data_IF_380410279886
#
_entry.id   IF_380410279886
#
_cell.length_a   1.000
_cell.length_b   1.000
_cell.length_c   1.000
_cell.angle_alpha   90.00
_cell.angle_beta   90.00
_cell.angle_gamma   90.00
#
_symmetry.space_group_name_H-M   'P 1'
#
loop_
_entity.id
_entity.type
_entity.pdbx_description
1 polymer ?
#
# COMPACT_ATOMS: atom_id res chain seq x y z
N UNK A 1 -1.95 19.40 -20.70
CA UNK A 1 -2.68 19.68 -19.17
C UNK A 1 -3.04 19.04 -18.16
N UNK A 2 -2.24 18.98 -17.20
CA UNK A 2 -3.06 18.51 -15.79
C UNK A 2 -4.23 17.96 -15.50
N UNK A 3 -5.21 17.18 -15.23
CA UNK A 3 -6.69 16.76 -15.67
C UNK A 3 -7.15 17.98 -13.73
N UNK A 4 -8.06 18.39 -14.07
CA UNK A 4 -8.39 18.37 -12.48
C UNK A 4 -8.57 17.34 -11.41
N UNK A 5 -8.28 17.43 -10.04
CA UNK A 5 -8.65 16.14 -9.24
C UNK A 5 -9.73 15.86 -8.86
N UNK A 6 -10.89 17.08 -9.42
CA UNK A 6 -12.38 16.56 -9.37
C UNK A 6 -12.64 15.26 -10.32
N UNK A 7 -12.10 15.70 -11.52
CA UNK A 7 -12.51 14.41 -12.91
C UNK A 7 -11.33 13.27 -12.91
N UNK A 8 -11.07 12.82 -11.66
CA UNK A 8 -10.05 11.52 -11.26
C UNK A 8 -10.60 11.20 -10.23
N UNK A 9 -11.44 10.39 -9.99
CA UNK A 9 -12.20 10.64 -8.81
C UNK A 9 -11.44 8.54 -8.27
N UNK A 10 -10.80 8.19 -8.91
CA UNK A 10 -10.09 6.81 -8.21
C UNK A 10 -8.80 7.83 -7.66
N UNK A 11 -8.39 8.71 -8.39
CA UNK A 11 -6.92 9.33 -8.03
C UNK A 11 -7.29 10.12 -6.66
N UNK A 12 -8.19 10.84 -6.23
CA UNK A 12 -8.70 10.82 -5.12
C UNK A 12 -8.75 10.27 -3.79
N UNK A 13 -8.80 8.84 -3.91
CA UNK A 13 -9.30 7.43 -3.62
C UNK A 13 -7.56 7.19 -2.91
N UNK A 14 -6.67 7.08 -3.94
CA UNK A 14 -5.38 6.63 -3.65
C UNK A 14 -4.98 7.91 -3.00
N UNK A 15 -5.09 9.40 -3.31
CA UNK A 15 -4.45 10.47 -2.04
C UNK A 15 -4.97 10.40 -0.65
N UNK A 16 -6.21 10.03 -0.49
CA UNK A 16 -6.85 10.04 0.53
C UNK A 16 -6.00 8.70 1.37
N UNK A 17 -5.78 7.20 0.77
CA UNK A 17 -5.31 6.53 1.29
C UNK A 17 -3.96 6.41 1.83
N UNK A 18 -3.00 7.06 0.46
CA UNK A 18 -1.59 7.69 1.10
C UNK A 18 -1.58 8.55 2.40
N UNK A 19 -2.42 9.46 2.58
CA UNK A 19 -2.57 11.11 3.54
C UNK A 19 -3.13 9.80 5.02
N UNK A 20 -3.57 9.36 4.74
CA UNK A 20 -4.25 8.16 5.94
C UNK A 20 -2.66 7.11 6.43
N UNK A 21 -2.28 6.75 5.38
CA UNK A 21 -1.61 6.03 5.59
C UNK A 21 0.11 5.99 5.81
N UNK A 22 0.87 7.36 5.35
CA UNK A 22 1.94 7.77 5.80
C UNK A 22 1.52 8.04 7.74
N UNK A 23 0.70 8.36 8.06
CA UNK A 23 1.15 8.32 9.67
C UNK A 23 0.96 7.34 10.41
N UNK A 24 0.14 6.12 9.48
CA UNK A 24 -0.11 4.74 9.95
C UNK A 24 1.36 3.88 9.72
N UNK A 25 1.90 4.29 8.77
CA UNK A 25 3.55 3.37 8.79
C UNK A 25 4.77 4.00 9.30
N UNK A 26 4.53 5.38 9.59
CA UNK A 26 5.42 6.07 10.86
C UNK A 26 5.01 5.67 12.03
N UNK A 27 4.11 5.80 12.56
CA UNK A 27 3.96 5.42 13.92
C UNK A 27 3.35 3.98 14.47
N UNK A 28 2.69 3.39 13.59
CA UNK A 28 2.04 1.90 14.31
C UNK A 28 3.09 0.89 13.54
N UNK A 29 3.01 1.05 12.16
CA UNK A 29 4.22 -0.18 11.53
C UNK A 29 5.45 0.01 11.42
N UNK A 30 6.31 1.17 12.14
CA UNK A 30 7.24 1.07 12.42
C UNK A 30 7.81 1.28 13.39
N UNK A 31 7.10 0.90 14.30
CA UNK A 31 6.93 1.04 15.63
C UNK A 31 7.91 0.24 16.12
N UNK A 32 8.49 -0.64 15.97
CA UNK A 32 8.94 -1.33 16.68
C UNK A 32 10.88 -1.35 16.06
N UNK A 33 10.78 -0.67 15.09
CA UNK A 33 11.77 -0.11 14.55
C UNK A 33 12.35 1.21 15.08
N UNK A 34 11.84 2.09 15.77
CA UNK A 34 12.11 3.43 16.16
C UNK A 34 12.61 2.47 17.77
N UNK A 35 14.15 3.96 18.00
CA UNK A 35 14.88 3.36 18.80
C UNK A 35 14.11 4.01 20.31
N UNK A 36 14.15 2.73 21.49
CA UNK A 36 13.51 2.87 22.61
C UNK A 36 13.08 4.57 23.08
N UNK A 37 13.97 5.37 23.31
CA UNK A 37 13.80 6.53 23.11
C UNK A 37 13.09 7.48 22.87
N UNK A 38 12.33 7.42 21.60
CA UNK A 38 11.76 8.42 20.73
C UNK A 38 10.26 7.21 20.94
N UNK A 39 10.10 6.07 21.16
CA UNK A 39 8.70 5.20 21.57
C UNK A 39 8.11 6.35 22.02
N UNK A 40 6.97 7.15 22.11
CA UNK A 40 5.97 7.65 22.65
C UNK A 40 5.60 7.17 23.47
N UNK A 41 4.61 7.77 24.84
CA UNK A 41 3.47 6.79 25.52
C UNK A 41 2.04 6.39 24.76
N UNK A 42 1.82 7.26 23.87
CA UNK A 42 0.56 7.23 23.62
C UNK A 42 1.00 6.25 22.31
N UNK A 43 2.49 6.02 21.50
CA UNK A 43 2.20 5.35 20.43
C UNK A 43 2.21 3.82 21.33
N UNK A 44 2.92 3.07 22.29
CA UNK A 44 2.43 2.19 23.66
C UNK A 44 1.52 1.78 24.02
N UNK A 45 1.06 2.99 24.15
CA UNK A 45 -1.08 2.96 24.70
C UNK A 45 -1.61 2.28 23.33
N UNK A 46 -1.41 3.10 22.11
CA UNK A 46 -2.58 2.45 20.94
C UNK A 46 -1.81 1.16 20.38
N UNK A 47 -0.83 0.83 20.43
CA UNK A 47 -0.01 -0.96 20.32
C UNK A 47 -0.51 -1.74 21.17
N UNK A 48 -0.47 -1.50 22.94
CA UNK A 48 -1.15 -2.35 23.67
C UNK A 48 -2.38 -2.55 23.74
N UNK A 49 -3.26 -1.59 23.00
CA UNK A 49 -5.05 -1.23 22.85
C UNK A 49 -5.01 -2.42 21.31
N UNK A 50 -4.56 -2.14 20.89
CA UNK A 50 -4.04 -3.24 19.44
C UNK A 50 -4.24 -4.17 19.70
N UNK A 51 -3.18 -4.94 20.22
CA UNK A 51 -2.47 -6.17 21.08
C UNK A 51 -3.76 -6.99 21.50
N UNK A 52 -4.19 -5.73 22.66
CA UNK A 52 -5.54 -6.62 23.31
C UNK A 52 -6.29 -6.77 22.73
N UNK A 53 -6.79 -5.58 21.74
CA UNK A 53 -8.53 -5.82 20.65
C UNK A 53 -8.51 -6.93 20.00
N UNK A 54 -7.43 -7.18 19.18
CA UNK A 54 -7.22 -7.67 18.11
C UNK A 54 -6.44 -9.19 18.08
N UNK A 55 -5.91 -9.18 19.48
CA UNK A 55 -4.56 -9.99 19.43
C UNK A 55 -3.64 -10.87 18.25
N UNK A 56 -3.36 -9.61 17.29
CA UNK A 56 -3.17 -9.89 16.71
C UNK A 56 -0.98 -10.43 16.54
N UNK A 57 -0.84 -11.59 16.43
CA UNK A 57 0.27 -12.26 16.22
C UNK A 57 1.56 -11.82 16.02
N UNK A 58 1.42 -10.45 14.72
CA UNK A 58 2.60 -10.35 14.28
C UNK A 58 2.87 -8.91 14.92
N UNK A 59 2.07 -8.38 15.61
CA UNK A 59 2.53 -7.24 17.37
C UNK A 59 3.09 -7.44 18.31
N UNK A 60 2.66 -8.95 18.78
CA UNK A 60 3.16 -9.79 19.96
C UNK A 60 4.77 -10.52 19.59
N UNK A 61 4.46 -11.71 18.78
CA UNK A 61 5.97 -12.48 18.55
C UNK A 61 5.88 -12.67 17.05
N UNK A 62 6.67 -11.59 16.18
CA UNK A 62 6.46 -11.72 15.35
C UNK A 62 7.34 -12.81 14.40
N UNK A 63 7.35 -13.83 13.29
CA UNK A 63 8.08 -14.51 13.10
C UNK A 63 9.07 -13.28 11.87
N UNK A 64 10.25 -13.97 11.44
CA UNK A 64 11.32 -13.27 10.82
C UNK A 64 11.28 -12.71 9.91
N UNK A 65 10.18 -13.12 8.77
CA UNK A 65 9.98 -12.69 7.47
C UNK A 65 9.25 -11.24 8.03
N UNK A 66 8.40 -11.05 9.14
CA UNK A 66 7.63 -10.04 8.81
C UNK A 66 8.87 -8.97 8.85
N UNK A 67 10.03 -9.02 10.02
CA UNK A 67 10.66 -8.21 9.96
C UNK A 67 11.19 -7.13 8.86
N UNK A 68 11.46 -8.24 7.71
CA UNK A 68 11.53 -7.51 6.45
C UNK A 68 10.30 -6.74 5.69
N UNK A 69 9.13 -6.99 6.00
CA UNK A 69 7.87 -6.13 5.76
C UNK A 69 8.20 -5.18 6.08
N UNK A 70 8.24 -5.04 7.61
CA UNK A 70 8.33 -3.67 8.14
C UNK A 70 9.35 -2.58 7.95
N UNK A 71 10.37 -3.00 7.34
CA UNK A 71 11.80 -2.69 6.32
C UNK A 71 11.23 -2.10 5.31
N UNK A 72 10.59 -3.13 4.48
CA UNK A 72 10.01 -2.77 3.20
C UNK A 72 8.83 -1.39 3.26
N UNK A 73 8.22 -1.63 3.96
CA UNK A 73 6.95 -0.62 4.72
C UNK A 73 7.72 1.18 4.93
N UNK A 74 8.86 0.84 5.67
CA UNK A 74 9.62 2.00 6.18
C UNK A 74 10.41 2.69 4.84
N UNK A 75 11.11 1.67 4.25
CA UNK A 75 12.19 1.88 3.30
C UNK A 75 11.57 2.29 1.72
N UNK A 76 11.02 2.30 1.68
CA UNK A 76 10.04 2.09 0.29
C UNK A 76 8.44 2.69 0.06
N UNK A 77 7.74 2.22 1.02
CA UNK A 77 5.94 2.15 0.86
C UNK A 77 6.58 3.77 1.69
N UNK A 78 6.68 4.19 2.62
CA UNK A 78 6.98 5.48 2.85
C UNK A 78 7.62 6.64 2.48
N UNK A 79 8.98 6.52 1.53
CA UNK A 79 9.09 7.85 0.95
C UNK A 79 8.52 7.51 -0.66
N UNK A 80 7.45 6.19 -0.97
CA UNK A 80 7.26 6.58 -2.41
C UNK A 80 5.43 7.28 -1.52
N UNK A 81 4.98 7.06 -0.84
CA UNK A 81 3.65 7.72 0.01
C UNK A 81 4.12 9.05 -0.01
N UNK A 82 5.15 9.98 0.19
CA UNK A 82 5.39 11.06 0.94
C UNK A 82 5.51 11.58 -0.90
N UNK A 83 5.92 10.92 -1.59
CA UNK A 83 6.53 11.46 -3.07
C UNK A 83 4.89 11.17 -3.81
N UNK A 84 3.54 10.44 -4.03
CA UNK A 84 2.70 10.24 -4.17
C UNK A 84 1.91 11.43 -3.91
N UNK A 85 1.72 11.38 -3.14
CA UNK A 85 0.27 12.49 -2.16
C UNK A 85 0.69 13.86 -3.21
N UNK A 86 1.67 14.41 -4.02
CA UNK A 86 1.86 15.81 -4.69
C UNK A 86 2.05 15.20 -5.93
N UNK A 87 2.50 14.17 -5.96
CA UNK A 87 2.19 13.20 -7.38
C UNK A 87 0.71 13.31 -8.19
N UNK A 88 -0.01 12.64 -7.33
CA UNK A 88 -1.07 12.61 -7.71
C UNK A 88 -1.99 13.58 -7.78
N UNK A 89 -1.62 15.23 -7.23
CA UNK A 89 -2.28 16.35 -7.01
C UNK A 89 -1.91 17.21 -8.11
N UNK A 90 -0.69 16.95 -8.87
CA UNK A 90 -0.34 17.33 -10.02
C UNK A 90 -0.37 16.37 -11.64
N UNK A 91 -1.48 15.25 -11.13
CA UNK A 91 -1.09 14.73 -12.36
C UNK A 91 -0.35 13.80 -12.84
N UNK A 92 0.96 13.73 -12.11
CA UNK A 92 2.30 13.21 -12.27
C UNK A 92 1.69 11.82 -13.54
N UNK A 93 2.80 12.08 -14.50
CA UNK A 93 2.92 10.64 -15.69
C UNK A 93 3.42 9.56 -14.96
N UNK A 94 3.87 9.86 -14.01
CA UNK A 94 5.06 8.50 -13.72
C UNK A 94 4.30 7.47 -12.21
N UNK A 95 2.65 8.38 -11.96
CA UNK A 95 2.46 7.49 -11.20
C UNK A 95 1.87 6.26 -11.59
N UNK A 96 1.30 5.84 -12.74
CA UNK A 96 1.26 4.42 -13.17
C UNK A 96 2.49 3.51 -12.84
N UNK A 97 3.32 4.08 -13.02
CA UNK A 97 4.69 3.03 -12.76
C UNK A 97 4.85 2.96 -11.33
N UNK A 98 4.72 4.16 -10.39
CA UNK A 98 4.83 3.78 -9.01
C UNK A 98 3.99 2.85 -8.39
N UNK A 99 2.60 3.43 -8.63
CA UNK A 99 1.64 2.56 -7.91
C UNK A 99 1.21 1.15 -8.35
N UNK A 100 1.88 1.11 -9.51
CA UNK A 100 1.97 -0.50 -10.10
C UNK A 100 2.44 -1.18 -9.05
N UNK A 101 3.97 -0.48 -8.66
CA UNK A 101 5.18 -1.80 -7.77
C UNK A 101 4.36 -1.69 -6.95
N UNK A 102 4.07 -0.29 -6.39
CA UNK A 102 3.36 -0.59 -4.54
C UNK A 102 2.35 -1.40 -4.35
N UNK A 103 1.03 -1.26 -5.49
CA UNK A 103 0.38 -1.91 -5.57
C UNK A 103 0.48 -3.42 -5.14
N UNK A 104 1.62 -4.19 -5.81
CA UNK A 104 1.96 -5.05 -6.07
C UNK A 104 2.26 -5.85 -4.82
N UNK A 105 3.73 -5.01 -4.57
CA UNK A 105 4.09 -5.74 -3.22
C UNK A 105 3.06 -5.29 -1.94
N UNK A 106 2.63 -4.30 -1.70
CA UNK A 106 1.54 -4.43 -0.72
C UNK A 106 0.87 -5.62 -1.25
N UNK A 107 0.01 -6.18 -2.37
CA UNK A 107 -1.10 -6.95 -2.08
C UNK A 107 -0.26 -8.51 -2.18
N UNK A 108 1.11 -8.39 -2.22
CA UNK A 108 2.06 -9.84 -1.96
C UNK A 108 1.88 -10.05 -0.17
N UNK A 109 2.70 -8.94 0.64
CA UNK A 109 2.86 -8.40 1.54
C UNK A 109 1.49 -8.61 2.46
N UNK A 110 1.01 -8.31 1.93
CA UNK A 110 -0.93 -8.63 2.73
C UNK A 110 -0.95 -9.73 2.74
N UNK A 111 -1.03 -10.68 1.39
CA UNK A 111 -1.87 -11.68 1.15
C UNK A 111 -0.82 -12.86 1.71
N UNK A 112 0.31 -12.66 2.22
CA UNK A 112 1.16 -13.42 2.94
C UNK A 112 0.62 -13.27 4.59
N UNK A 113 0.48 -12.47 4.65
CA UNK A 113 -0.18 -12.17 6.24
C UNK A 113 -1.13 -13.00 6.40
N UNK A 114 -2.49 -12.43 5.47
CA UNK A 114 -3.57 -13.18 5.39
C UNK A 114 -3.31 -14.64 5.57
N UNK A 115 -2.34 -15.51 4.75
CA UNK A 115 -2.12 -17.06 4.92
C UNK A 115 -2.02 -17.43 6.39
N UNK A 116 -0.81 -16.58 6.81
CA UNK A 116 -0.82 -16.93 8.02
C UNK A 116 -1.54 -16.80 9.28
N UNK A 117 -2.37 -15.63 9.49
CA UNK A 117 -3.04 -15.45 10.52
C UNK A 117 -4.19 -16.42 10.45
N UNK A 118 -4.60 -16.57 8.92
CA UNK A 118 -5.71 -18.16 9.06
C UNK A 118 -5.15 -19.16 9.29
N UNK A 119 -3.84 -19.81 9.04
CA UNK A 119 -2.94 -20.82 9.58
C UNK A 119 -2.49 -20.55 11.23
N UNK A 120 -2.62 -19.56 11.75
CA UNK A 120 -2.71 -19.86 13.44
C UNK A 120 -3.45 -20.99 14.06
N UNK A 121 -3.04 -21.90 15.17
CA UNK A 121 -3.24 -22.66 15.73
C UNK A 121 -4.45 -21.64 17.02
N UNK A 122 -5.65 -22.16 17.78
CA UNK A 122 -5.99 -21.44 18.83
C UNK A 122 -6.83 -20.49 18.38
N UNK A 123 -7.00 -20.04 17.34
CA UNK A 123 -7.64 -18.47 16.97
C UNK A 123 -9.08 -19.05 16.66
N UNK A 124 -10.15 -18.51 17.26
CA UNK A 124 -11.52 -18.42 16.73
C UNK A 124 -12.04 -18.17 15.64
N UNK A 125 -13.04 -18.49 14.86
CA UNK A 125 -13.34 -17.97 13.85
C UNK A 125 -13.63 -16.42 13.63
N UNK A 126 -14.17 -15.94 14.83
CA UNK A 126 -14.51 -14.36 15.15
C UNK A 126 -13.50 -13.57 14.90
N UNK A 127 -12.38 -14.14 16.04
CA UNK A 127 -10.72 -13.72 15.82
C UNK A 127 -10.37 -13.40 14.59
N UNK A 128 -10.16 -14.46 13.55
CA UNK A 128 -9.95 -14.48 12.10
C UNK A 128 -10.50 -13.33 11.26
N UNK A 129 -12.09 -13.76 11.83
CA UNK A 129 -12.51 -12.31 11.18
C UNK A 129 -12.49 -11.05 11.55
N UNK A 130 -11.95 -10.45 12.56
CA UNK A 130 -11.63 -9.48 13.06
C UNK A 130 -10.62 -8.81 12.26
N UNK A 131 -9.29 -9.48 12.19
CA UNK A 131 -8.28 -9.32 11.64
C UNK A 131 -8.15 -9.16 9.72
N UNK A 132 -9.52 -9.94 9.60
CA UNK A 132 -9.80 -9.96 8.06
C UNK A 132 -10.39 -8.43 7.56
N UNK A 133 -11.04 -7.77 8.39
CA UNK A 133 -12.13 -6.81 8.43
C UNK A 133 -10.34 -5.75 8.53
N UNK A 134 -9.14 -5.99 9.13
CA UNK A 134 -8.01 -4.84 9.23
C UNK A 134 -7.65 -5.42 7.84
N UNK A 135 -7.02 -6.70 7.20
CA UNK A 135 -6.64 -6.93 6.20
C UNK A 135 -6.72 -6.90 5.29
N UNK A 136 -8.11 -7.24 4.86
CA UNK A 136 -8.90 -7.47 3.65
C UNK A 136 -9.13 -6.33 2.72
N UNK A 137 -9.44 -5.16 3.47
CA UNK A 137 -9.75 -3.70 2.55
C UNK A 137 -8.16 -3.76 1.78
N UNK A 138 -6.92 -3.54 2.99
CA UNK A 138 -5.76 -3.10 1.79
C UNK A 138 -5.44 -4.03 0.83
N UNK A 139 -5.66 -5.49 1.01
CA UNK A 139 -5.45 -6.40 0.01
C UNK A 139 -6.37 -5.92 -1.20
N UNK A 140 -7.44 -5.44 -1.50
CA UNK A 140 -8.51 -5.38 -1.99
C UNK A 140 -8.10 -3.67 -2.77
N UNK A 141 -7.54 -2.93 -1.87
CA UNK A 141 -7.43 -1.69 -2.58
C UNK A 141 -6.06 -1.95 -3.69
N UNK A 142 -5.41 -2.61 -2.59
CA UNK A 142 -4.04 -3.16 -3.43
C UNK A 142 -3.51 -3.56 -4.78
N UNK A 143 -4.77 -4.71 -4.84
CA UNK A 143 -4.84 -5.68 -6.41
C UNK A 143 -5.65 -4.46 -7.02
N UNK A 144 -6.51 -3.41 -7.01
CA UNK A 144 -7.09 -2.64 -7.13
C UNK A 144 -6.51 -1.66 -7.95
N UNK A 145 -5.87 -1.11 -6.75
CA UNK A 145 -4.61 0.19 -7.45
C UNK A 145 -3.71 -1.20 -8.54
N UNK A 146 -3.37 -1.78 -8.16
CA UNK A 146 -2.56 -2.95 -9.11
C UNK A 146 -2.81 -2.70 -10.42
N UNK A 147 -4.79 -3.52 -10.33
CA UNK A 147 -4.84 -3.15 -12.24
C UNK A 147 -5.05 -2.37 -13.02
N UNK A 148 -5.77 -0.69 -11.87
CA UNK A 148 -5.48 0.23 -12.30
C UNK A 148 -4.55 0.86 -12.84
N UNK A 149 -3.40 0.81 -12.29
CA UNK A 149 -2.64 1.13 -13.06
C UNK A 149 -1.33 0.51 -13.92
N UNK A 150 -1.76 -0.68 -14.02
CA UNK A 150 -1.31 -1.02 -15.09
C UNK A 150 -2.02 -1.17 -16.75
N UNK A 151 -3.55 -0.86 -16.48
CA UNK A 151 -4.44 -0.55 -17.64
C UNK A 151 -4.09 0.43 -17.84
N UNK A 152 -3.59 1.68 -17.30
CA UNK A 152 -2.92 3.07 -17.63
C UNK A 152 -2.12 3.00 -18.35
N UNK A 153 -1.10 2.40 -17.79
CA UNK A 153 0.43 1.70 -18.33
C UNK A 153 0.18 1.24 -20.05
N UNK A 154 -0.59 -0.13 -20.24
CA UNK A 154 -0.82 -0.44 -21.05
C UNK A 154 -1.30 0.17 -22.27
N UNK A 155 -2.61 1.05 -21.80
CA UNK A 155 -3.11 2.02 -22.71
C UNK A 155 -2.27 3.17 -23.33
N UNK A 156 -0.50 3.71 -22.76
CA UNK A 156 -0.12 4.76 -22.69
C UNK A 156 0.42 4.23 -23.49
N UNK A 157 1.22 2.75 -23.34
CA UNK A 157 2.37 1.91 -24.37
C UNK A 157 1.58 1.99 -25.87
N UNK A 158 0.32 1.39 -25.98
CA UNK A 158 -0.58 1.07 -27.33
C UNK A 158 -0.67 2.64 -28.02
N UNK A 159 -0.61 3.45 -27.22
CA UNK A 159 -0.91 5.12 -27.90
C UNK A 159 0.44 5.55 -28.18
N UNK A 160 1.54 4.68 -27.82
CA UNK A 160 2.83 5.17 -28.02
C UNK A 160 3.02 4.06 -29.31
N UNK A 161 2.56 3.23 -29.47
CA UNK A 161 3.08 2.02 -30.37
C UNK A 161 2.73 2.58 -31.52
N UNK A 162 1.09 2.69 -31.89
CA UNK A 162 0.22 2.93 -33.19
C UNK A 162 1.14 4.56 -33.57
N UNK A 163 1.10 5.44 -32.76
CA UNK A 163 1.86 7.10 -33.49
C UNK A 163 3.06 6.86 -34.09
N UNK A 164 4.12 5.16 -33.59
CA UNK A 164 4.91 5.18 -34.41
C UNK A 164 5.28 4.48 -35.45
N UNK A 165 4.15 3.37 -35.56
CA UNK A 165 3.18 2.44 -36.26
C UNK A 165 2.75 3.22 -37.68
N UNK A 166 2.13 4.50 -37.39
CA UNK A 166 1.45 5.07 -38.16
C UNK A 166 2.75 6.68 -39.09
N UNK A 167 3.25 6.55 -37.91
CA UNK A 167 4.65 7.54 -38.47
C UNK A 167 5.77 6.66 -39.54
N UNK A 168 5.58 5.39 -39.44
CA UNK A 168 6.42 4.51 -40.58
C UNK A 168 5.91 4.57 -41.97
N UNK A 169 4.75 4.18 -41.70
CA UNK A 169 3.75 4.26 -43.39
C UNK A 169 3.16 5.80 -43.83
N UNK A 170 3.60 6.74 -43.15
CA UNK A 170 3.57 7.74 -44.04
C UNK A 170 4.84 7.81 -45.18
N UNK A 171 6.05 7.46 -44.38
CA UNK A 171 7.33 7.41 -45.26
C UNK A 171 7.35 6.38 -46.50
N UNK A 172 6.37 5.59 -46.73
CA UNK A 172 6.13 4.68 -48.06
C UNK A 172 5.25 5.40 -48.58
#
# INVERSE_FOLDING_TARGET
MARSLTSRPIDILYLAFFIIHIPIVIFIDSFPLWPPALRMEWMKALRLYYIQTYKDFFFIDPPAWFGTYMWMELIYHLPLSLWAVPAIIRDDPKIPLHLLIYGCQTAVTTLTCISEYLSWPGYTSQEKLNLGYLYVPYLVLSVFMTVDMFRRLDRTLGLISMRFGNAGKKKQ
#
